data_IF_357095098565
#
_entry.id   IF_357095098565
#
_cell.length_a   1.000
_cell.length_b   1.000
_cell.length_c   1.000
_cell.angle_alpha   90.00
_cell.angle_beta   90.00
_cell.angle_gamma   90.00
#
_symmetry.space_group_name_H-M   'P 1'
#
loop_
_entity.id
_entity.type
_entity.pdbx_description
1 polymer ?
#
# COMPACT_ATOMS: atom_id res chain seq x y z
N UNK A 1 76.35 33.84 49.60
CA UNK A 1 75.99 34.34 48.41
C UNK A 1 76.12 33.30 47.15
N UNK A 2 76.73 32.20 47.18
CA UNK A 2 77.50 31.56 45.82
C UNK A 2 75.90 30.11 45.55
N UNK A 3 75.44 29.90 46.51
CA UNK A 3 74.19 28.86 46.83
C UNK A 3 72.74 29.00 45.91
N UNK A 4 72.86 30.64 46.59
CA UNK A 4 70.90 30.60 46.63
C UNK A 4 70.82 31.69 44.66
N UNK A 5 71.64 31.96 44.10
CA UNK A 5 71.68 32.15 42.92
C UNK A 5 71.79 31.36 41.82
N UNK A 6 72.34 30.05 42.03
CA UNK A 6 72.07 28.73 41.26
C UNK A 6 70.58 27.72 41.11
N UNK A 7 70.27 28.31 42.30
CA UNK A 7 68.58 27.62 42.58
C UNK A 7 67.87 28.79 41.66
N UNK A 8 68.15 30.19 41.74
CA UNK A 8 67.13 31.01 40.86
C UNK A 8 67.22 31.05 39.45
N UNK A 9 68.35 30.75 39.37
CA UNK A 9 68.81 30.32 37.31
C UNK A 9 68.16 28.79 36.98
N UNK A 10 68.01 28.16 37.61
CA UNK A 10 67.55 26.61 37.28
C UNK A 10 65.64 26.92 37.63
N UNK A 11 65.00 27.93 38.22
CA UNK A 11 63.52 27.90 38.47
C UNK A 11 63.25 29.06 37.27
N UNK A 12 64.36 29.79 36.65
CA UNK A 12 63.69 30.73 35.73
C UNK A 12 63.67 29.87 34.00
N UNK A 13 64.47 28.95 33.96
CA UNK A 13 64.77 28.56 33.12
C UNK A 13 63.51 27.30 32.62
N UNK A 14 63.16 26.56 33.87
CA UNK A 14 61.76 26.07 33.79
C UNK A 14 60.46 26.65 33.37
N UNK A 15 60.22 27.98 33.63
CA UNK A 15 58.65 28.83 33.49
C UNK A 15 59.39 29.11 31.67
N UNK A 16 60.19 29.16 31.02
CA UNK A 16 60.44 30.06 29.74
C UNK A 16 59.95 28.51 28.91
N UNK A 17 60.25 27.52 28.93
CA UNK A 17 60.07 26.45 28.36
C UNK A 17 58.67 25.46 28.55
N UNK A 18 57.85 26.39 29.12
CA UNK A 18 56.48 25.57 29.02
C UNK A 18 55.54 26.19 28.50
N UNK A 19 55.92 26.69 27.14
CA UNK A 19 55.10 27.31 25.72
C UNK A 19 54.49 26.64 24.64
N UNK A 20 55.61 25.46 24.32
CA UNK A 20 55.23 24.52 23.55
C UNK A 20 54.48 23.31 24.48
N UNK A 21 53.16 23.27 24.89
CA UNK A 21 52.54 22.02 24.85
C UNK A 21 52.03 22.35 23.21
N UNK A 22 51.91 21.32 22.76
CA UNK A 22 51.80 20.50 21.16
C UNK A 22 50.05 20.85 21.63
N UNK A 23 49.74 21.94 21.25
CA UNK A 23 47.90 21.76 20.84
C UNK A 23 47.63 20.59 20.44
N UNK A 24 46.78 20.07 21.13
CA UNK A 24 46.11 18.56 21.01
C UNK A 24 45.44 18.82 19.94
N UNK A 25 45.91 18.79 18.80
CA UNK A 25 45.59 18.45 17.15
C UNK A 25 43.95 18.16 17.74
N UNK A 26 42.93 19.27 17.66
CA UNK A 26 41.30 18.79 17.81
C UNK A 26 41.31 18.45 16.41
N UNK A 27 40.60 16.93 16.70
CA UNK A 27 40.90 15.68 15.30
C UNK A 27 40.04 16.47 14.41
N UNK A 28 40.17 17.14 13.52
CA UNK A 28 38.98 17.99 12.73
C UNK A 28 37.75 17.01 12.44
N UNK A 29 36.63 17.51 13.51
CA UNK A 29 35.44 16.65 13.40
C UNK A 29 35.24 15.86 12.12
N UNK A 30 34.99 14.59 12.13
CA UNK A 30 34.73 13.85 10.65
C UNK A 30 32.96 14.09 10.82
N UNK A 31 33.73 14.72 9.26
CA UNK A 31 31.80 14.94 8.64
C UNK A 31 31.11 13.77 8.53
N UNK A 32 29.86 13.68 9.49
CA UNK A 32 29.08 12.06 8.84
C UNK A 32 27.33 12.99 9.09
N UNK A 33 26.80 12.07 8.71
CA UNK A 33 25.39 12.17 8.98
C UNK A 33 24.82 11.62 10.42
N UNK A 34 23.74 12.43 10.72
CA UNK A 34 23.03 11.72 12.03
C UNK A 34 22.97 10.23 11.84
N UNK A 35 22.22 9.61 10.68
CA UNK A 35 21.84 8.72 10.32
C UNK A 35 21.87 8.32 9.17
N UNK A 36 22.43 7.00 8.55
CA UNK A 36 22.91 6.30 7.49
C UNK A 36 21.34 5.52 6.75
N UNK A 37 20.57 5.42 7.74
CA UNK A 37 19.11 4.75 7.00
C UNK A 37 18.16 4.73 8.02
N UNK A 38 17.19 5.04 7.95
CA UNK A 38 16.08 4.96 8.21
C UNK A 38 14.78 4.73 7.94
N UNK A 39 13.70 3.97 9.02
CA UNK A 39 12.06 3.52 8.48
C UNK A 39 11.06 4.91 8.74
N UNK A 40 10.20 5.39 7.74
CA UNK A 40 9.10 6.34 8.54
C UNK A 40 8.22 5.48 8.23
N UNK A 41 6.85 5.88 8.60
CA UNK A 41 6.02 6.04 7.68
C UNK A 41 5.00 7.07 6.91
N UNK A 42 4.24 7.23 6.05
CA UNK A 42 3.76 7.50 5.00
C UNK A 42 2.95 8.92 6.07
N UNK A 43 3.09 9.92 5.73
CA UNK A 43 2.91 11.40 6.09
C UNK A 43 3.67 11.66 7.42
N UNK A 44 5.03 11.15 7.58
CA UNK A 44 5.79 11.40 9.01
C UNK A 44 6.90 12.14 8.41
N UNK A 45 7.52 12.47 9.79
CA UNK A 45 9.20 13.09 9.28
C UNK A 45 9.72 12.65 10.60
N UNK A 46 11.54 13.03 9.89
CA UNK A 46 12.23 12.76 10.55
C UNK A 46 12.85 13.95 9.96
N UNK A 47 14.46 14.11 11.16
CA UNK A 47 15.61 15.11 11.19
C UNK A 47 16.40 14.50 10.52
N UNK A 48 17.29 14.95 9.52
CA UNK A 48 18.23 14.32 9.57
C UNK A 48 19.59 15.75 9.96
N UNK A 49 20.37 15.42 10.00
CA UNK A 49 21.63 16.79 10.54
C UNK A 49 23.21 15.77 10.23
N UNK A 50 24.08 16.80 9.37
CA UNK A 50 25.47 17.06 9.35
C UNK A 50 25.87 17.14 10.66
N UNK A 51 27.13 16.33 11.17
CA UNK A 51 28.02 16.49 12.27
C UNK A 51 29.29 16.59 11.86
N UNK A 52 30.22 17.69 12.81
CA UNK A 52 31.31 18.33 12.31
C UNK A 52 31.42 19.10 11.14
N UNK A 53 30.86 19.79 10.71
CA UNK A 53 30.71 21.62 9.96
C UNK A 53 29.54 22.13 10.76
N UNK A 54 30.18 23.77 10.29
CA UNK A 54 29.49 24.51 10.39
C UNK A 54 29.02 24.69 8.65
N UNK A 55 29.67 24.29 7.70
CA UNK A 55 29.13 24.69 6.21
C UNK A 55 27.91 24.66 6.09
N UNK A 56 27.14 25.43 5.31
CA UNK A 56 25.57 25.07 4.65
C UNK A 56 25.62 23.75 3.58
N UNK A 57 24.63 23.30 4.49
CA UNK A 57 24.45 21.80 3.65
C UNK A 57 23.11 21.77 2.99
N UNK A 58 23.58 21.30 1.27
CA UNK A 58 22.74 21.41 0.64
C UNK A 58 21.78 19.54 0.45
N UNK A 59 20.52 19.97 0.54
CA UNK A 59 19.32 18.38 0.45
C UNK A 59 19.20 17.89 -0.61
N UNK A 60 18.82 17.35 -0.69
CA UNK A 60 18.38 16.26 -2.46
C UNK A 60 17.83 15.30 -1.92
N UNK A 61 16.48 14.74 -2.60
CA UNK A 61 15.97 13.73 -3.04
C UNK A 61 16.24 13.22 -3.70
N UNK A 62 16.44 11.63 -4.29
CA UNK A 62 16.51 10.94 -5.39
C UNK A 62 15.33 10.59 -6.16
N UNK A 63 14.42 10.17 -5.26
CA UNK A 63 12.70 9.49 -5.47
C UNK A 63 12.02 10.70 -4.31
N UNK A 64 11.40 12.07 -5.13
CA UNK A 64 10.63 12.72 -4.22
C UNK A 64 9.19 12.18 -4.13
N UNK A 65 9.23 11.28 -5.11
CA UNK A 65 7.69 10.75 -5.20
C UNK A 65 7.28 9.59 -3.83
N UNK A 66 8.41 9.22 -3.51
CA UNK A 66 8.98 8.41 -1.94
C UNK A 66 8.68 9.22 -0.56
N UNK A 67 9.95 10.11 -0.73
CA UNK A 67 9.96 10.70 0.45
C UNK A 67 11.10 12.34 -0.42
N UNK A 68 10.10 13.15 0.62
CA UNK A 68 10.81 14.86 0.21
C UNK A 68 11.97 15.13 1.16
N UNK A 69 12.84 16.19 0.95
CA UNK A 69 13.67 16.55 2.45
C UNK A 69 13.98 18.37 2.03
N UNK A 70 13.46 19.28 3.47
CA UNK A 70 13.68 20.66 3.35
C UNK A 70 14.95 20.76 2.83
N UNK A 71 14.81 21.84 3.13
CA UNK A 71 16.60 23.18 3.21
C UNK A 71 16.86 22.78 4.69
N UNK A 72 16.47 22.61 5.36
CA UNK A 72 16.48 21.88 7.04
C UNK A 72 17.27 20.79 6.95
N UNK A 73 16.73 19.54 5.94
CA UNK A 73 16.97 18.35 6.31
C UNK A 73 15.94 17.78 7.05
N UNK A 74 14.77 18.48 7.17
CA UNK A 74 13.50 17.48 7.64
C UNK A 74 12.60 16.58 6.39
N UNK A 75 13.09 15.10 6.55
CA UNK A 75 12.59 14.39 5.63
C UNK A 75 11.31 13.74 5.70
N UNK A 76 10.19 14.24 4.81
CA UNK A 76 8.76 13.36 4.95
C UNK A 76 8.38 12.10 4.39
N UNK A 77 7.51 11.13 4.48
CA UNK A 77 7.33 10.09 3.31
C UNK A 77 6.61 10.42 2.70
N UNK A 78 6.28 10.12 1.94
CA UNK A 78 4.85 10.57 0.61
C UNK A 78 4.32 9.07 0.59
N UNK A 79 4.76 8.12 -0.02
CA UNK A 79 4.29 6.98 -1.14
C UNK A 79 5.10 6.10 -0.08
N UNK A 80 4.90 4.69 -0.17
CA UNK A 80 5.19 3.63 0.33
C UNK A 80 6.59 3.16 -0.59
N UNK A 81 7.84 3.00 -0.11
CA UNK A 81 9.17 3.12 -1.37
C UNK A 81 10.40 3.11 -0.69
N UNK A 82 11.07 2.94 -1.54
CA UNK A 82 12.71 3.39 -0.87
C UNK A 82 13.51 4.65 -1.71
N UNK A 83 14.09 5.39 -1.00
CA UNK A 83 14.49 7.12 -1.00
C UNK A 83 15.74 7.27 -0.67
N UNK A 84 16.50 7.90 -1.39
CA UNK A 84 18.00 8.13 -1.25
C UNK A 84 17.92 9.49 -0.92
N UNK A 85 18.16 9.97 0.40
CA UNK A 85 18.22 11.33 0.78
C UNK A 85 20.02 11.77 0.46
N UNK A 86 20.57 12.98 -0.28
CA UNK A 86 21.98 12.99 -0.33
C UNK A 86 21.61 14.65 0.39
N UNK A 87 22.82 14.45 1.36
CA UNK A 87 23.39 15.82 2.22
C UNK A 87 24.57 15.79 1.61
N UNK A 88 24.98 17.41 0.82
CA UNK A 88 25.83 18.02 0.43
C UNK A 88 26.73 18.87 0.89
N UNK A 89 27.95 18.59 1.35
CA UNK A 89 28.55 19.52 2.08
C UNK A 89 30.37 19.63 1.78
N UNK A 90 31.08 21.34 2.06
CA UNK A 90 32.25 21.15 1.28
C UNK A 90 33.01 20.01 0.30
N UNK A 91 32.23 19.86 -1.16
CA UNK A 91 32.19 19.50 -2.38
C UNK A 91 32.28 17.54 -2.08
N UNK A 92 31.81 17.19 -0.57
CA UNK A 92 31.76 15.63 -0.48
C UNK A 92 29.83 15.58 0.14
N UNK A 93 29.54 13.97 -0.52
CA UNK A 93 28.23 13.75 -0.41
C UNK A 93 27.78 12.84 0.23
N UNK A 94 27.08 12.67 1.68
CA UNK A 94 26.74 11.98 2.35
C UNK A 94 25.14 11.03 2.60
N UNK A 95 24.81 9.93 1.94
CA UNK A 95 23.95 9.12 1.57
C UNK A 95 23.09 8.90 3.15
N UNK A 96 21.60 9.14 2.94
CA UNK A 96 20.96 7.98 4.08
C UNK A 96 20.02 7.47 3.24
N UNK A 97 19.97 6.13 3.46
CA UNK A 97 18.79 5.17 2.66
C UNK A 97 17.37 5.10 3.59
N UNK A 98 16.03 5.76 3.04
CA UNK A 98 15.04 6.09 3.63
C UNK A 98 14.06 4.82 3.29
N UNK A 99 13.83 4.13 4.13
CA UNK A 99 12.43 3.49 4.04
C UNK A 99 11.13 4.05 4.30
N UNK A 100 10.06 4.24 3.18
CA UNK A 100 8.71 4.88 3.81
C UNK A 100 8.12 3.48 3.78
N UNK A 101 7.25 3.20 5.10
CA UNK A 101 6.47 1.95 4.87
C UNK A 101 4.93 2.70 5.36
N UNK A 102 3.89 2.23 5.07
CA UNK A 102 2.22 2.48 5.08
C UNK A 102 2.31 2.61 6.89
N UNK A 103 1.37 4.33 7.14
CA UNK A 103 0.73 4.65 8.48
C UNK A 103 -0.64 3.77 7.91
N UNK A 104 -0.81 2.73 8.53
CA UNK A 104 -1.76 1.53 8.36
C UNK A 104 -3.26 2.60 9.15
N UNK A 105 -3.40 3.06 10.14
CA UNK A 105 -4.08 4.05 10.81
C UNK A 105 -4.48 5.30 10.32
N UNK A 106 -3.93 5.76 9.67
CA UNK A 106 -3.88 7.00 8.36
C UNK A 106 -4.35 6.41 7.10
N UNK A 107 -4.18 5.64 6.56
CA UNK A 107 -4.17 4.96 5.21
C UNK A 107 -5.58 4.41 5.58
N UNK A 108 -6.32 3.84 6.11
CA UNK A 108 -7.68 3.39 6.61
C UNK A 108 -8.88 4.77 6.75
N UNK A 109 -8.13 5.50 7.33
CA UNK A 109 -9.26 7.05 6.94
C UNK A 109 -9.53 7.93 5.90
N UNK A 110 -8.63 7.04 4.49
CA UNK A 110 -8.74 7.60 3.32
C UNK A 110 -9.03 6.54 2.23
N UNK A 111 -9.95 5.47 2.88
CA UNK A 111 -10.91 4.50 2.63
C UNK A 111 -12.27 5.01 2.42
N UNK A 112 -12.97 4.92 1.22
CA UNK A 112 -14.30 5.23 1.47
C UNK A 112 -15.07 3.95 1.23
N UNK A 113 -16.51 3.53 2.13
CA UNK A 113 -16.97 2.04 1.63
C UNK A 113 -18.43 2.55 1.41
N UNK A 114 -18.72 1.94 0.44
CA UNK A 114 -20.74 1.98 0.33
C UNK A 114 -20.54 0.17 -0.23
N UNK A 115 -21.86 0.00 0.05
CA UNK A 115 -22.59 -1.09 0.04
C UNK A 115 -23.37 -1.39 -1.04
N UNK A 116 -23.70 -2.52 -1.27
CA UNK A 116 -24.77 -3.39 -2.21
C UNK A 116 -25.12 -4.80 -1.36
N UNK A 117 -26.36 -4.82 -1.71
CA UNK A 117 -26.42 -6.21 -1.02
C UNK A 117 -27.54 -7.15 -2.53
N UNK A 118 -27.06 -8.73 -2.36
CA UNK A 118 -28.40 -9.26 -2.67
C UNK A 118 -28.85 -10.23 -1.64
N UNK A 119 -29.33 -11.62 -1.78
CA UNK A 119 -30.00 -12.08 -0.82
C UNK A 119 -28.66 -13.36 -0.66
N UNK A 120 -27.65 -13.38 -0.99
CA UNK A 120 -26.73 -14.26 -0.64
C UNK A 120 -25.63 -13.61 -0.02
N UNK A 121 -25.61 -12.46 -0.35
CA UNK A 121 -24.13 -11.46 -0.16
C UNK A 121 -24.62 -10.05 -0.01
N UNK A 122 -23.55 -9.42 0.90
CA UNK A 122 -23.27 -8.28 1.26
C UNK A 122 -21.78 -7.64 0.29
N UNK A 123 -21.57 -6.92 -0.63
CA UNK A 123 -21.23 -6.01 -1.06
C UNK A 123 -20.38 -4.81 -0.88
N UNK A 124 -18.97 -5.02 -0.32
CA UNK A 124 -18.48 -3.38 0.19
C UNK A 124 -17.67 -3.08 -1.05
N UNK A 125 -17.79 -1.86 -1.59
CA UNK A 125 -17.26 -1.04 -2.51
C UNK A 125 -16.30 -0.32 -1.92
N UNK A 126 -14.92 -0.68 -1.98
CA UNK A 126 -13.85 -0.29 -0.97
C UNK A 126 -13.07 1.38 -2.15
N UNK A 127 -13.04 1.68 -2.25
CA UNK A 127 -12.53 3.36 -2.94
C UNK A 127 -11.32 3.76 -1.93
N UNK A 128 -10.13 3.66 -2.76
CA UNK A 128 -8.59 3.98 -2.34
C UNK A 128 -8.68 5.18 -2.32
N UNK A 129 -8.50 6.20 -1.31
CA UNK A 129 -8.18 7.88 -1.81
C UNK A 129 -6.86 7.89 -1.24
N UNK A 130 -6.36 6.71 -1.01
CA UNK A 130 -4.77 7.12 -0.53
C UNK A 130 -4.00 7.51 -2.25
N UNK A 131 -2.73 8.16 -2.06
CA UNK A 131 -2.24 8.32 -3.64
C UNK A 131 -0.96 7.13 -3.45
N UNK A 132 -1.59 6.18 -3.20
CA UNK A 132 -0.89 4.73 -3.32
C UNK A 132 -1.73 3.56 -2.96
N UNK A 133 -0.80 2.44 -3.32
CA UNK A 133 -1.84 1.25 -3.60
C UNK A 133 -1.57 0.46 -2.37
N UNK A 134 -2.76 -0.05 -2.17
CA UNK A 134 -2.56 -0.85 -0.99
C UNK A 134 -3.36 -2.47 -1.08
N UNK A 135 -2.94 -3.37 0.03
CA UNK A 135 -3.64 -4.17 0.18
C UNK A 135 -5.01 -4.25 1.15
N UNK A 136 -5.83 -4.93 1.09
CA UNK A 136 -6.93 -4.48 1.91
C UNK A 136 -7.97 -5.75 2.13
N UNK A 137 -8.07 -6.24 3.49
CA UNK A 137 -9.24 -7.11 3.95
C UNK A 137 -9.91 -6.82 4.80
N UNK A 138 -11.13 -7.55 4.25
CA UNK A 138 -12.40 -6.78 5.26
C UNK A 138 -12.84 -7.97 5.84
N UNK A 139 -12.82 -8.04 7.06
CA UNK A 139 -14.20 -9.28 7.76
C UNK A 139 -15.27 -7.85 8.13
N UNK A 140 -16.22 -8.91 7.92
CA UNK A 140 -17.98 -8.60 8.46
C UNK A 140 -18.05 -9.35 9.25
N UNK A 141 -19.28 -8.90 10.55
CA UNK A 141 -19.42 -9.48 11.42
C UNK A 141 -21.23 -9.44 11.06
N UNK A 142 -22.00 -10.50 11.23
CA UNK A 142 -23.81 -10.46 11.20
C UNK A 142 -24.02 -11.11 12.25
N UNK A 143 -25.22 -9.69 12.49
CA UNK A 143 -26.36 -10.25 13.59
C UNK A 143 -27.65 -10.26 12.98
N UNK A 144 -28.76 -10.31 14.30
CA UNK A 144 -30.01 -10.58 13.43
C UNK A 144 -30.51 -9.29 14.37
N UNK A 145 -32.05 -9.01 13.89
CA UNK A 145 -32.69 -7.69 14.84
C UNK A 145 -32.66 -7.65 15.91
N UNK A 146 -32.47 -8.63 16.68
CA UNK A 146 -32.01 -8.62 18.27
C UNK A 146 -30.52 -8.36 18.16
N UNK A 147 -29.65 -8.32 17.31
CA UNK A 147 -28.06 -7.54 17.56
C UNK A 147 -28.15 -8.86 18.04
N UNK A 148 -28.00 -10.07 18.32
CA UNK A 148 -27.45 -11.20 18.43
C UNK A 148 -26.12 -11.70 17.31
N UNK A 149 -25.19 -11.71 17.80
CA UNK A 149 -23.87 -12.36 16.43
C UNK A 149 -24.59 -13.63 16.33
N UNK A 150 -24.37 -13.67 14.41
CA UNK A 150 -24.74 -14.71 13.99
C UNK A 150 -23.51 -15.43 12.90
N UNK A 151 -23.01 -14.74 12.15
CA UNK A 151 -21.33 -15.23 11.59
C UNK A 151 -20.63 -14.11 11.35
N UNK A 152 -19.18 -14.37 10.88
CA UNK A 152 -18.82 -13.50 9.99
C UNK A 152 -17.99 -13.93 8.62
N UNK A 153 -17.82 -13.55 8.10
CA UNK A 153 -17.52 -13.76 6.51
C UNK A 153 -15.74 -12.70 6.34
N UNK A 154 -15.09 -12.72 5.26
CA UNK A 154 -13.76 -12.32 5.04
C UNK A 154 -13.53 -12.61 3.71
N UNK A 155 -12.96 -10.90 2.77
CA UNK A 155 -12.50 -11.04 1.74
C UNK A 155 -11.44 -10.29 1.96
N UNK A 156 -10.23 -10.35 0.73
CA UNK A 156 -9.40 -9.66 0.67
C UNK A 156 -9.00 -9.13 -0.97
N UNK A 157 -8.53 -7.90 -1.11
CA UNK A 157 -7.77 -7.99 -2.18
C UNK A 157 -6.50 -7.35 -2.13
N UNK A 158 -5.49 -7.49 -2.37
CA UNK A 158 -4.02 -8.12 -2.96
C UNK A 158 -3.65 -6.85 -3.38
N UNK A 159 -4.10 -5.95 -4.12
CA UNK A 159 -3.72 -4.80 -4.83
C UNK A 159 -5.10 -4.14 -5.01
N UNK A 160 -4.84 -2.94 -4.62
CA UNK A 160 -5.98 -1.55 -4.80
C UNK A 160 -5.16 -0.71 -5.11
N UNK A 161 -5.26 -0.03 -6.53
CA UNK A 161 -4.69 1.14 -6.88
C UNK A 161 -5.13 2.96 -5.79
N UNK A 162 -4.13 3.43 -6.22
CA UNK A 162 -4.59 4.74 -5.99
C UNK A 162 -5.70 5.35 -6.82
N UNK A 163 -7.12 5.73 -5.95
CA UNK A 163 -8.34 6.34 -6.51
C UNK A 163 -8.48 5.28 -7.40
N UNK A 164 -9.05 4.28 -7.27
CA UNK A 164 -9.21 3.25 -7.67
C UNK A 164 -10.74 2.31 -6.67
N UNK A 165 -11.27 1.97 -7.24
CA UNK A 165 -12.57 0.89 -6.22
C UNK A 165 -12.90 -0.35 -6.79
N UNK A 166 -12.54 -1.36 -5.46
CA UNK A 166 -12.20 -2.74 -5.41
C UNK A 166 -14.04 -3.06 -4.98
N UNK A 167 -14.32 -4.76 -5.28
CA UNK A 167 -15.38 -5.10 -4.36
C UNK A 167 -14.85 -6.21 -3.56
N UNK A 168 -15.57 -6.26 -1.86
CA UNK A 168 -15.29 -6.94 -1.03
C UNK A 168 -16.48 -7.68 -1.18
N UNK A 169 -16.73 -9.10 -1.06
CA UNK A 169 -17.74 -9.78 -0.96
C UNK A 169 -17.91 -10.98 0.07
N UNK A 170 -19.57 -10.36 0.67
CA UNK A 170 -18.98 -10.89 2.42
C UNK A 170 -20.34 -12.18 2.09
N UNK A 171 -20.46 -13.36 2.17
CA UNK A 171 -21.45 -14.51 1.97
C UNK A 171 -21.86 -13.87 3.73
N UNK A 172 -23.26 -14.27 3.04
CA UNK A 172 -24.45 -14.00 4.00
C UNK A 172 -24.48 -15.39 5.02
N UNK A 173 -24.84 -15.28 6.51
CA UNK A 173 -24.30 -16.92 7.10
C UNK A 173 -26.17 -17.22 6.52
N UNK A 174 -26.00 -19.01 6.58
CA UNK A 174 -27.21 -19.62 6.09
C UNK A 174 -27.69 -20.14 7.54
N UNK A 175 -29.01 -20.34 7.38
CA UNK A 175 -29.63 -20.90 8.63
C UNK A 175 -30.87 -21.66 7.69
N UNK A 176 -30.93 -23.11 8.18
CA UNK A 176 -32.25 -23.76 7.65
C UNK A 176 -31.61 -23.86 6.24
N UNK A 177 -30.66 -24.01 5.23
CA UNK A 177 -30.82 -24.20 3.74
C UNK A 177 -31.08 -22.82 3.08
N UNK A 178 -31.24 -21.81 3.81
CA UNK A 178 -31.26 -20.20 3.43
C UNK A 178 -30.43 -19.67 3.68
N UNK A 179 -30.06 -18.08 3.37
CA UNK A 179 -29.36 -17.21 3.30
C UNK A 179 -30.23 -16.42 4.24
N UNK A 180 -29.65 -16.57 5.88
CA UNK A 180 -30.19 -14.82 6.15
C UNK A 180 -30.27 -13.52 5.65
N UNK A 181 -31.45 -13.08 5.18
CA UNK A 181 -30.31 -11.36 5.64
C UNK A 181 -30.20 -10.42 6.81
N UNK A 182 -28.89 -10.60 7.13
CA UNK A 182 -28.60 -9.85 8.28
C UNK A 182 -29.35 -8.37 8.63
N UNK A 183 -29.95 -8.11 10.21
CA UNK A 183 -30.59 -6.83 10.40
C UNK A 183 -30.06 -5.49 10.19
N UNK A 184 -28.60 -6.18 11.00
CA UNK A 184 -27.63 -4.73 10.58
C UNK A 184 -26.61 -4.74 9.49
N UNK A 185 -26.51 -4.04 8.63
CA UNK A 185 -25.51 -4.10 7.51
C UNK A 185 -24.35 -2.97 7.89
N UNK A 186 -23.86 -3.19 8.94
CA UNK A 186 -23.35 -1.75 9.64
C UNK A 186 -21.63 -2.09 9.88
N UNK A 187 -20.72 -2.08 8.70
CA UNK A 187 -19.32 -1.51 9.10
C UNK A 187 -18.52 -2.94 9.04
N UNK A 188 -17.75 -3.15 7.44
CA UNK A 188 -16.75 -3.89 7.76
C UNK A 188 -15.49 -3.38 8.19
N UNK A 189 -15.13 -4.33 9.01
CA UNK A 189 -13.38 -4.47 9.60
C UNK A 189 -12.40 -4.05 8.79
N UNK A 190 -12.07 -2.57 8.22
CA UNK A 190 -10.76 -2.94 6.95
C UNK A 190 -9.72 -2.93 7.80
N UNK A 191 -8.71 -3.70 7.13
CA UNK A 191 -7.17 -3.95 7.52
C UNK A 191 -6.48 -3.77 6.14
N UNK A 192 -5.42 -3.05 6.27
CA UNK A 192 -4.72 -2.07 4.98
C UNK A 192 -3.41 -2.60 5.38
N UNK A 193 -2.92 -3.17 4.46
CA UNK A 193 -0.99 -3.10 4.17
C UNK A 193 -0.77 -2.54 3.09
N UNK A 194 0.81 -2.31 3.24
CA UNK A 194 2.00 -2.33 1.83
C UNK A 194 1.45 -2.94 1.41
N UNK A 195 1.12 -2.73 -0.46
CA UNK A 195 1.38 -3.80 -1.57
C UNK A 195 2.62 -4.11 -1.80
N UNK A 196 2.99 -5.60 -1.94
CA UNK A 196 4.34 -5.78 -2.51
C UNK A 196 3.62 -6.84 -4.26
N UNK A 197 2.32 -6.46 -4.89
CA UNK A 197 2.12 -6.98 -6.07
C UNK A 197 2.27 -5.52 -6.67
N UNK A 198 2.55 -5.77 -8.04
CA UNK A 198 2.48 -4.83 -9.45
C UNK A 198 0.88 -4.64 -9.74
N UNK A 199 0.02 -4.14 -10.05
CA UNK A 199 -0.91 -3.81 -11.02
C UNK A 199 -0.60 -4.08 -12.21
N UNK A 200 -1.59 -4.83 -12.31
CA UNK A 200 -1.66 -5.96 -14.19
C UNK A 200 -3.09 -5.35 -14.64
N UNK A 201 -3.58 -4.46 -14.34
CA UNK A 201 -4.89 -3.60 -14.49
C UNK A 201 -4.72 -3.29 -15.95
N UNK A 202 -3.15 -2.58 -15.96
CA UNK A 202 -3.41 -1.35 -17.62
C UNK A 202 -3.09 -2.44 -18.48
N UNK A 203 -2.83 -3.76 -18.40
CA UNK A 203 -2.64 -4.48 -19.29
C UNK A 203 -4.02 -5.70 -19.55
N UNK A 204 -4.85 -5.60 -18.01
CA UNK A 204 -5.95 -6.02 -18.83
C UNK A 204 -6.87 -5.12 -19.31
N UNK A 205 -7.77 -5.85 -20.30
CA UNK A 205 -8.74 -5.63 -21.35
C UNK A 205 -9.83 -6.02 -20.99
N UNK A 206 -11.58 -5.66 -20.79
CA UNK A 206 -12.30 -6.66 -20.09
C UNK A 206 -13.67 -5.97 -21.25
N UNK A 207 -14.34 -6.68 -21.86
CA UNK A 207 -15.68 -6.21 -22.51
C UNK A 207 -16.70 -7.42 -22.09
N UNK A 208 -17.55 -6.81 -22.53
CA UNK A 208 -18.98 -7.52 -21.53
C UNK A 208 -19.96 -7.71 -22.88
N UNK A 209 -20.88 -8.20 -23.29
CA UNK A 209 -22.11 -8.68 -24.18
C UNK A 209 -23.13 -9.34 -23.18
N UNK A 210 -24.53 -8.86 -23.50
CA UNK A 210 -25.86 -8.85 -22.79
C UNK A 210 -26.23 -10.18 -23.94
N UNK A 211 -26.70 -11.24 -23.91
CA UNK A 211 -27.35 -11.93 -24.71
C UNK A 211 -28.57 -12.01 -25.00
N UNK A 212 -29.38 -12.30 -25.92
CA UNK A 212 -30.81 -11.73 -25.98
C UNK A 212 -31.58 -13.08 -24.53
N UNK A 213 -30.69 -13.89 -25.00
CA UNK A 213 -31.35 -15.10 -23.81
C UNK A 213 -30.84 -14.77 -22.55
N UNK A 214 -30.71 -13.47 -22.11
CA UNK A 214 -30.33 -12.97 -20.82
C UNK A 214 -29.00 -13.62 -20.18
N UNK A 215 -28.09 -13.80 -20.91
CA UNK A 215 -26.81 -14.79 -20.50
C UNK A 215 -25.59 -12.95 -20.59
N UNK A 216 -24.73 -12.88 -19.63
CA UNK A 216 -23.50 -12.33 -20.13
C UNK A 216 -22.08 -12.86 -20.43
N UNK A 217 -21.49 -12.57 -21.58
CA UNK A 217 -20.58 -13.07 -21.67
C UNK A 217 -19.51 -11.94 -21.28
N UNK A 218 -18.14 -12.29 -20.90
CA UNK A 218 -17.13 -11.32 -20.34
C UNK A 218 -15.83 -11.90 -20.84
N UNK A 219 -15.19 -11.30 -21.50
CA UNK A 219 -13.92 -11.57 -22.29
C UNK A 219 -13.48 -10.77 -21.54
N UNK A 220 -11.96 -11.65 -21.31
CA UNK A 220 -10.86 -10.79 -20.56
C UNK A 220 -9.91 -11.51 -21.45
N UNK A 221 -9.19 -10.01 -21.74
CA UNK A 221 -7.73 -10.20 -22.96
C UNK A 221 -6.30 -9.54 -22.22
N UNK A 222 -5.37 -10.51 -21.98
CA UNK A 222 -4.47 -10.01 -21.88
C UNK A 222 -3.26 -9.17 -23.28
N UNK A 223 -3.72 -8.02 -22.94
CA UNK A 223 -2.93 -7.11 -24.03
C UNK A 223 -1.90 -6.07 -23.53
N UNK A 224 -1.41 -6.57 -22.69
CA UNK A 224 0.75 -6.29 -22.25
C UNK A 224 1.49 -7.22 -22.33
N UNK A 225 2.85 -7.15 -22.63
CA UNK A 225 3.94 -7.95 -22.94
C UNK A 225 4.43 -8.94 -21.82
N UNK A 226 3.24 -8.55 -20.59
CA UNK A 226 4.06 -9.73 -19.50
C UNK A 226 2.58 -10.99 -19.19
N UNK A 227 2.60 -12.07 -18.51
CA UNK A 227 2.15 -12.50 -18.30
C UNK A 227 1.19 -12.39 -17.02
N UNK A 228 0.14 -12.39 -17.06
CA UNK A 228 -0.82 -12.06 -15.91
C UNK A 228 -0.89 -13.58 -14.84
N UNK A 229 -0.26 -13.85 -13.98
CA UNK A 229 -0.45 -15.18 -13.10
C UNK A 229 -1.61 -14.76 -12.44
N UNK A 230 -2.59 -13.56 -11.74
CA UNK A 230 -4.16 -13.23 -11.41
C UNK A 230 -4.29 -12.72 -11.71
N UNK A 231 -5.54 -12.69 -11.68
CA UNK A 231 -6.81 -11.93 -12.24
C UNK A 231 -8.14 -12.24 -11.56
N UNK A 232 -8.90 -10.71 -11.09
CA UNK A 232 -9.70 -11.24 -10.11
C UNK A 232 -10.63 -10.15 -10.72
N UNK A 233 -12.25 -10.20 -11.06
CA UNK A 233 -12.96 -9.49 -11.17
C UNK A 233 -14.71 -9.90 -10.67
N UNK A 234 -15.34 -9.00 -10.44
CA UNK A 234 -16.72 -9.41 -9.93
C UNK A 234 -17.23 -8.80 -10.88
N UNK A 235 -18.71 -9.75 -11.59
CA UNK A 235 -19.71 -9.38 -12.33
C UNK A 235 -21.14 -8.70 -11.44
N UNK A 236 -21.33 -7.94 -11.05
CA UNK A 236 -22.92 -7.84 -10.47
C UNK A 236 -23.74 -8.11 -11.45
N UNK A 237 -24.95 -9.12 -11.17
CA UNK A 237 -26.09 -9.26 -11.95
C UNK A 237 -26.99 -8.16 -11.72
N UNK A 238 -27.52 -7.27 -12.22
CA UNK A 238 -29.19 -6.58 -11.34
C UNK A 238 -29.98 -6.36 -12.50
N UNK A 239 -31.19 -6.02 -11.43
CA UNK A 239 -32.78 -5.58 -12.14
C UNK A 239 -32.53 -4.71 -12.75
N UNK A 240 -33.52 -4.05 -13.60
CA UNK A 240 -33.85 -2.41 -14.15
C UNK A 240 -33.49 -1.41 -13.18
N UNK A 241 -33.52 -1.52 -11.67
CA UNK A 241 -33.74 -0.48 -10.97
C UNK A 241 -32.14 -0.47 -10.37
N UNK A 242 -31.86 -1.49 -10.64
CA UNK A 242 -29.92 -1.44 -10.03
C UNK A 242 -29.95 -2.51 -8.82
N UNK A 243 -31.00 -3.42 -8.32
CA UNK A 243 -30.99 -3.92 -7.38
C UNK A 243 -29.89 -4.90 -7.48
N UNK A 244 -29.00 -5.32 -6.92
CA UNK A 244 -28.20 -6.84 -7.04
C UNK A 244 -28.89 -8.01 -6.77
N UNK A 245 -29.28 -8.69 -7.88
CA UNK A 245 -29.80 -9.86 -7.88
C UNK A 245 -28.79 -10.78 -7.30
N UNK A 246 -27.76 -10.90 -8.06
CA UNK A 246 -26.55 -11.98 -7.61
C UNK A 246 -25.62 -11.36 -8.30
N UNK A 247 -23.85 -12.26 -7.97
CA UNK A 247 -23.14 -12.18 -8.75
C UNK A 247 -21.75 -13.42 -8.95
N UNK A 248 -21.21 -12.85 -9.79
CA UNK A 248 -19.80 -14.18 -10.03
C UNK A 248 -18.68 -13.68 -9.87
N UNK A 249 -17.97 -13.94 -9.09
CA UNK A 249 -16.53 -13.70 -9.08
C UNK A 249 -15.13 -14.77 -9.63
N UNK A 250 -14.59 -14.36 -10.14
CA UNK A 250 -13.99 -15.09 -10.46
C UNK A 250 -12.16 -14.75 -10.94
N UNK A 251 -11.27 -15.65 -10.42
CA UNK A 251 -10.12 -15.68 -10.06
C UNK A 251 -8.87 -16.93 -11.11
N UNK A 252 -8.44 -16.37 -12.07
CA UNK A 252 -7.58 -16.90 -12.81
C UNK A 252 -6.31 -17.58 -12.10
N UNK A 253 -6.47 -18.79 -10.97
CA UNK A 253 -5.10 -18.51 -10.38
C UNK A 253 -5.23 -20.24 -9.92
N UNK A 254 -6.22 -21.35 -10.42
CA UNK A 254 -5.74 -22.58 -10.34
C UNK A 254 -7.14 -23.35 -10.23
N UNK A 255 -7.49 -24.11 -11.88
CA UNK A 255 -8.38 -25.25 -11.70
C UNK A 255 -7.58 -26.19 -11.56
N UNK A 256 -7.49 -27.18 -11.26
CA UNK A 256 -7.10 -28.49 -10.54
C UNK A 256 -5.39 -28.76 -10.65
N UNK A 257 -4.90 -28.24 -10.13
CA UNK A 257 -3.25 -28.53 -10.09
C UNK A 257 -2.82 -27.61 -11.51
N UNK A 258 -2.86 -27.18 -12.06
CA UNK A 258 -2.32 -26.49 -13.39
C UNK A 258 -2.48 -24.86 -13.15
N UNK A 259 -0.94 -24.08 -13.24
CA UNK A 259 -1.38 -22.95 -12.73
C UNK A 259 -2.05 -21.98 -14.25
N UNK A 260 -2.58 -21.30 -14.22
CA UNK A 260 -3.27 -20.90 -15.24
C UNK A 260 -3.10 -19.11 -15.20
N UNK A 261 -1.71 -19.01 -16.20
CA UNK A 261 -1.71 -17.52 -15.93
C UNK A 261 -2.95 -16.89 -17.58
N UNK A 262 -2.36 -15.65 -17.78
CA UNK A 262 -3.46 -15.30 -18.84
C UNK A 262 -2.26 -14.52 -20.00
N UNK A 263 -1.55 -15.20 -20.61
CA UNK A 263 -0.36 -14.91 -21.65
C UNK A 263 -0.56 -13.63 -22.45
N UNK A 264 0.46 -13.07 -22.60
CA UNK A 264 0.18 -11.75 -23.50
C UNK A 264 -0.48 -12.36 -25.38
N UNK A 265 -1.53 -11.19 -25.47
CA UNK A 265 -2.52 -11.40 -26.62
C UNK A 265 -3.85 -12.55 -26.29
N UNK A 266 -3.27 -13.65 -24.95
CA UNK A 266 -4.82 -14.32 -24.72
C UNK A 266 -5.73 -13.72 -24.52
N UNK A 267 -6.48 -14.42 -24.57
CA UNK A 267 -8.47 -13.72 -24.46
C UNK A 267 -8.88 -15.38 -23.42
N UNK A 268 -9.65 -15.53 -22.34
CA UNK A 268 -10.76 -15.93 -21.90
C UNK A 268 -11.96 -15.29 -21.83
N UNK A 269 -12.30 -16.28 -22.46
CA UNK A 269 -14.46 -15.75 -22.31
C UNK A 269 -15.33 -16.60 -21.81
N UNK A 270 -15.88 -16.19 -20.61
CA UNK A 270 -16.90 -16.66 -19.58
C UNK A 270 -18.38 -16.14 -19.93
N UNK A 271 -18.99 -17.52 -19.59
CA UNK A 271 -20.68 -16.90 -19.97
C UNK A 271 -21.18 -16.88 -18.49
N UNK A 272 -22.06 -16.13 -17.86
CA UNK A 272 -22.92 -16.19 -16.71
C UNK A 272 -24.09 -15.98 -17.29
N UNK A 273 -25.05 -16.78 -16.33
CA UNK A 273 -26.12 -16.94 -15.89
C UNK A 273 -26.40 -16.78 -14.87
N UNK A 274 -27.77 -15.93 -14.90
CA UNK A 274 -27.81 -15.62 -12.90
C UNK A 274 -28.85 -16.90 -13.03
N UNK A 275 -29.24 -17.09 -11.49
CA UNK A 275 -30.17 -18.38 -11.24
C UNK A 275 -30.60 -17.68 -9.65
N UNK A 276 -31.54 -17.43 -9.44
CA UNK A 276 -32.53 -17.12 -8.20
C UNK A 276 -33.32 -18.16 -8.08
N UNK A 277 -33.13 -18.59 -6.90
CA UNK A 277 -34.17 -20.13 -6.00
C UNK A 277 -34.15 -21.27 -7.27
N UNK A 278 -32.89 -21.92 -7.96
CA UNK A 278 -32.73 -22.43 -9.16
C UNK A 278 -33.14 -22.61 -10.39
N UNK A 279 -34.18 -21.03 -10.49
CA UNK A 279 -34.42 -21.14 -11.78
C UNK A 279 -33.90 -19.92 -12.85
N UNK A 280 -33.36 -20.17 -13.54
CA UNK A 280 -32.99 -18.70 -14.45
C UNK A 280 -33.56 -17.66 -14.71
N UNK A 281 -33.17 -16.26 -14.43
CA UNK A 281 -33.47 -15.30 -14.15
C UNK A 281 -32.55 -14.38 -15.51
N UNK A 282 -33.31 -13.60 -16.21
CA UNK A 282 -32.65 -12.57 -17.47
C UNK A 282 -32.39 -11.76 -16.79
N UNK A 283 -30.57 -11.80 -16.47
CA UNK A 283 -30.20 -10.53 -16.38
C UNK A 283 -30.65 -9.10 -17.20
N UNK A 284 -30.88 -8.01 -16.70
CA UNK A 284 -31.33 -6.71 -17.10
C UNK A 284 -30.26 -5.44 -17.47
N UNK A 285 -29.68 -5.87 -16.05
CA UNK A 285 -28.49 -4.63 -15.97
C UNK A 285 -26.68 -5.40 -15.43
N UNK A 286 -25.67 -5.42 -15.64
CA UNK A 286 -24.85 -5.83 -15.00
C UNK A 286 -23.77 -4.71 -14.59
N UNK A 287 -22.89 -5.09 -13.94
CA UNK A 287 -21.88 -4.16 -13.35
C UNK A 287 -20.26 -5.06 -13.24
N UNK A 288 -19.38 -4.33 -14.12
CA UNK A 288 -18.10 -5.12 -13.95
C UNK A 288 -16.88 -4.13 -13.26
N UNK A 289 -16.82 -5.11 -12.37
CA UNK A 289 -15.68 -4.72 -11.48
C UNK A 289 -14.17 -5.37 -12.11
N UNK A 290 -12.83 -5.19 -12.28
CA UNK A 290 -11.74 -5.17 -12.08
C UNK A 290 -11.23 -5.18 -11.16
N UNK A 291 -11.13 -5.98 -10.16
CA UNK A 291 -10.56 -6.06 -9.13
C UNK A 291 -9.20 -5.72 -8.58
N UNK A 292 -8.53 -6.65 -9.44
CA UNK A 292 -7.11 -6.64 -9.54
C UNK A 292 -6.18 -7.78 -10.20
N UNK A 293 -5.26 -7.31 -11.04
CA UNK A 293 -4.39 -8.30 -12.27
C UNK A 293 -3.02 -8.39 -11.16
N UNK A 294 -2.30 -9.18 -11.38
CA UNK A 294 -0.76 -9.51 -10.84
C UNK A 294 -0.25 -9.87 -12.31
N UNK A 295 0.89 -9.31 -12.36
CA UNK A 295 2.23 -9.60 -13.53
C UNK A 295 3.24 -9.80 -12.83
N UNK A 296 3.96 -10.46 -13.03
CA UNK A 296 5.70 -11.21 -12.53
C UNK A 296 6.49 -10.05 -13.24
#
# INVERSE_FOLDING_TARGET
MRREKQIALALVCCLLLCNFLPHTGQAAASIRLSQTSATIKTGKTIKLSVKGTNKKVTWSSKNKTVATVSTKGVVKGIVPGKAKIVAKVAGKSYTCNVKVDVDEKAALKHLKVTYKESKDYTYAFITNENPYPLDISGKMKFYNEQKQYLNKASDYNNFVSAKSTVVLRFLHPMKDGSFYAPASHTDVELSVKKTVNHDGRKFLKATTELSADGKVLVTVTNTGKKKLNFVRYTLLMCDKDGNVLGDEQHHFTKMTGMEVCLLPGQSLDYEFVLRVDGKKVSIEKYELYLDYAIYD
#
